data_IF_929434948586
#
_entry.id   IF_929434948586
#
_cell.length_a   1.000
_cell.length_b   1.000
_cell.length_c   1.000
_cell.angle_alpha   90.00
_cell.angle_beta   90.00
_cell.angle_gamma   90.00
#
_symmetry.space_group_name_H-M   'P 1'
#
loop_
_entity.id
_entity.type
_entity.pdbx_description
1 polymer ?
#
# COMPACT_ATOMS: atom_id res chain seq x y z
N UNK A 1 -9.52 57.87 11.17
CA UNK A 1 -7.88 57.79 11.39
C UNK A 1 -7.76 56.91 10.22
N UNK A 2 -7.66 58.00 8.78
CA UNK A 2 -6.78 57.19 7.90
C UNK A 2 -5.01 57.20 7.45
N UNK A 3 -4.08 56.20 6.96
CA UNK A 3 -3.27 56.40 6.51
C UNK A 3 -2.80 55.21 5.58
N UNK A 4 -3.13 55.45 4.16
CA UNK A 4 -2.57 55.92 3.11
C UNK A 4 -1.84 55.35 2.57
N UNK A 5 -1.87 55.10 1.14
CA UNK A 5 -0.85 53.81 0.49
C UNK A 5 0.40 55.33 0.10
N UNK A 6 1.27 54.51 -0.31
CA UNK A 6 2.13 54.69 -1.91
C UNK A 6 2.59 53.82 -2.57
N UNK A 7 2.71 54.34 -4.12
CA UNK A 7 2.55 52.75 -5.10
C UNK A 7 3.99 53.51 -5.42
N UNK A 8 5.19 52.45 -5.86
CA UNK A 8 6.64 52.97 -7.15
C UNK A 8 6.48 51.96 -7.98
N UNK A 9 6.64 52.15 -9.26
CA UNK A 9 6.68 51.56 -10.86
C UNK A 9 7.58 51.21 -11.38
N UNK A 10 7.83 50.22 -11.95
CA UNK A 10 8.54 50.00 -12.84
C UNK A 10 9.08 48.93 -13.04
N UNK A 11 9.83 47.53 -14.00
CA UNK A 11 9.42 47.93 -15.35
C UNK A 11 9.22 46.54 -15.88
N UNK A 12 8.21 45.84 -16.95
CA UNK A 12 8.34 44.83 -17.45
C UNK A 12 9.23 44.84 -18.98
N UNK A 13 9.87 44.07 -19.26
CA UNK A 13 10.77 43.83 -20.67
C UNK A 13 9.98 43.06 -21.46
N UNK A 14 9.64 43.69 -22.48
CA UNK A 14 9.12 43.00 -23.76
C UNK A 14 10.21 41.98 -24.28
N UNK A 15 9.41 40.79 -24.75
CA UNK A 15 10.31 40.34 -26.15
C UNK A 15 9.09 40.30 -26.92
N UNK A 16 9.14 40.95 -28.59
CA UNK A 16 8.43 39.91 -29.02
C UNK A 16 9.20 39.36 -29.87
N UNK A 17 8.47 38.00 -30.89
CA UNK A 17 8.60 37.50 -32.20
C UNK A 17 7.02 37.28 -32.44
N UNK A 18 7.23 37.13 -33.81
CA UNK A 18 7.21 37.70 -35.31
C UNK A 18 6.01 35.86 -35.51
N UNK A 19 4.92 36.87 -35.65
CA UNK A 19 4.14 35.69 -36.77
C UNK A 19 4.35 35.13 -38.00
N UNK A 20 4.29 33.73 -38.44
CA UNK A 20 4.66 33.50 -39.66
C UNK A 20 3.81 31.65 -39.14
N UNK A 21 2.93 31.59 -40.74
CA UNK A 21 1.70 30.59 -40.56
C UNK A 21 2.26 29.48 -41.37
N UNK A 22 2.07 27.78 -41.18
CA UNK A 22 1.78 27.11 -41.84
C UNK A 22 1.82 25.34 -41.28
N UNK A 23 0.50 25.09 -41.23
CA UNK A 23 -0.26 23.79 -40.85
C UNK A 23 0.67 22.78 -39.89
N UNK A 24 -0.06 22.30 -38.93
CA UNK A 24 0.03 20.66 -37.85
C UNK A 24 -1.30 20.68 -38.04
N UNK A 25 -1.45 19.39 -38.78
CA UNK A 25 -2.96 18.59 -38.46
C UNK A 25 -4.21 18.38 -37.59
N UNK A 26 -5.09 18.37 -37.52
CA UNK A 26 -6.17 18.29 -36.51
C UNK A 26 -5.90 16.90 -35.26
N UNK A 27 -6.44 17.54 -34.28
CA UNK A 27 -6.80 16.83 -33.05
C UNK A 27 -7.93 16.58 -32.90
N UNK A 28 -8.41 15.17 -32.74
CA UNK A 28 -9.59 14.64 -32.33
C UNK A 28 -10.70 15.20 -31.83
N UNK A 29 -11.70 15.10 -31.45
CA UNK A 29 -13.06 16.19 -30.80
C UNK A 29 -13.28 14.90 -29.31
N UNK A 30 -12.38 15.07 -27.96
CA UNK A 30 -12.77 14.53 -27.25
C UNK A 30 -13.72 15.10 -26.22
N UNK A 31 -15.34 14.92 -26.62
CA UNK A 31 -16.49 14.88 -25.95
C UNK A 31 -17.61 14.03 -26.04
N UNK A 32 -17.65 13.05 -25.14
CA UNK A 32 -18.56 12.27 -24.92
C UNK A 32 -20.18 13.31 -24.37
N UNK A 33 -20.97 12.68 -24.67
CA UNK A 33 -22.19 13.55 -23.85
C UNK A 33 -22.91 12.69 -22.53
N UNK A 34 -22.63 12.85 -21.60
CA UNK A 34 -22.93 12.56 -20.13
C UNK A 34 -24.84 12.65 -20.42
N UNK A 35 -25.39 11.45 -20.13
CA UNK A 35 -27.01 11.15 -20.02
C UNK A 35 -27.52 10.87 -19.01
N UNK A 36 -28.02 11.67 -18.09
CA UNK A 36 -28.37 11.41 -16.91
C UNK A 36 -29.59 10.10 -16.48
N UNK A 37 -29.35 9.14 -15.82
CA UNK A 37 -30.28 8.22 -15.79
C UNK A 37 -31.03 8.70 -14.04
N UNK A 38 -32.61 8.33 -14.86
CA UNK A 38 -33.70 8.84 -14.03
C UNK A 38 -33.76 7.24 -13.29
N UNK A 39 -33.75 7.56 -12.16
CA UNK A 39 -34.06 6.25 -10.89
C UNK A 39 -35.65 5.99 -11.08
N UNK A 40 -36.21 5.05 -10.84
CA UNK A 40 -37.49 4.36 -10.85
C UNK A 40 -37.83 3.98 -8.96
N UNK A 41 -38.98 4.73 -8.87
CA UNK A 41 -39.26 5.00 -7.49
C UNK A 41 -39.93 3.21 -6.97
N UNK A 42 -38.92 2.82 -6.00
CA UNK A 42 -39.25 1.36 -5.35
C UNK A 42 -39.80 1.82 -3.79
N UNK A 43 -41.19 1.32 -3.71
CA UNK A 43 -42.39 1.46 -2.97
C UNK A 43 -41.66 0.49 -1.48
N UNK A 44 -40.87 1.08 -0.64
CA UNK A 44 -41.24 0.20 0.76
C UNK A 44 -42.83 -0.10 1.21
N UNK A 45 -42.32 -1.70 1.37
CA UNK A 45 -43.73 -2.28 2.60
C UNK A 45 -42.95 -1.97 3.57
N UNK A 46 -44.08 -1.18 4.53
CA UNK A 46 -43.65 -1.43 6.06
C UNK A 46 -43.76 -3.12 6.33
N UNK A 47 -42.72 -3.21 7.43
CA UNK A 47 -43.25 -4.66 8.45
C UNK A 47 -43.00 -3.83 9.70
N UNK A 48 -43.71 -4.62 10.46
CA UNK A 48 -44.18 -3.86 11.95
C UNK A 48 -43.46 -4.01 13.11
N UNK A 49 -43.08 -3.21 13.65
CA UNK A 49 -42.14 -3.09 15.31
C UNK A 49 -42.25 -4.77 15.39
N UNK A 50 -41.06 -5.49 15.57
CA UNK A 50 -40.60 -6.64 16.37
C UNK A 50 -39.83 -6.25 17.79
N UNK A 51 -40.13 -6.14 18.67
CA UNK A 51 -39.20 -5.71 19.77
C UNK A 51 -38.03 -7.23 20.34
N UNK A 52 -36.84 -6.96 19.93
CA UNK A 52 -36.19 -8.45 20.14
C UNK A 52 -35.75 -8.23 21.51
N UNK A 53 -36.17 -9.04 22.57
CA UNK A 53 -35.83 -9.09 23.82
C UNK A 53 -34.78 -10.10 23.98
N UNK A 54 -33.40 -9.64 24.47
CA UNK A 54 -32.06 -10.30 24.40
C UNK A 54 -32.40 -11.26 26.08
N UNK A 55 -32.58 -12.62 25.76
CA UNK A 55 -32.53 -13.60 26.67
C UNK A 55 -31.43 -14.39 26.93
N UNK A 56 -30.65 -14.15 27.89
CA UNK A 56 -29.36 -15.05 28.42
C UNK A 56 -29.57 -16.00 29.40
N UNK A 57 -29.99 -16.65 28.50
CA UNK A 57 -30.15 -18.54 29.37
C UNK A 57 -28.60 -18.65 29.07
N UNK A 58 -28.12 -18.78 31.12
CA UNK A 58 -26.37 -19.75 30.71
C UNK A 58 -27.35 -20.83 31.07
N UNK A 59 -26.83 -21.78 30.06
CA UNK A 59 -26.45 -23.71 30.33
C UNK A 59 -25.85 -24.14 29.43
N UNK A 60 -24.70 -24.57 29.84
CA UNK A 60 -23.61 -25.33 29.68
C UNK A 60 -23.50 -26.04 28.41
N UNK A 61 -22.64 -25.14 27.73
CA UNK A 61 -21.81 -26.14 26.37
C UNK A 61 -21.77 -27.43 25.89
N UNK A 62 -22.42 -28.74 26.28
CA UNK A 62 -21.59 -29.66 25.93
C UNK A 62 -21.06 -29.55 24.54
N UNK A 63 -19.88 -30.07 24.61
CA UNK A 63 -18.68 -30.21 23.81
C UNK A 63 -18.89 -31.32 22.51
N UNK A 64 -20.19 -31.12 21.69
CA UNK A 64 -20.04 -31.83 20.39
C UNK A 64 -19.46 -31.44 19.22
N UNK A 65 -18.08 -31.04 19.28
CA UNK A 65 -17.30 -30.48 18.13
C UNK A 65 -17.46 -31.70 16.63
N UNK A 66 -18.68 -30.94 16.10
CA UNK A 66 -18.25 -31.85 14.68
C UNK A 66 -17.37 -30.61 14.10
N UNK A 67 -16.19 -31.13 13.61
CA UNK A 67 -15.01 -30.61 12.52
C UNK A 67 -16.25 -30.32 11.42
N UNK A 68 -15.56 -29.27 11.26
CA UNK A 68 -16.28 -28.88 9.67
C UNK A 68 -15.73 -29.80 8.90
N UNK A 69 -15.89 -30.79 7.66
CA UNK A 69 -15.32 -31.75 6.80
C UNK A 69 -16.08 -30.54 5.63
N UNK A 70 -14.21 -30.34 5.12
CA UNK A 70 -14.21 -29.35 3.54
C UNK A 70 -12.61 -28.54 3.33
N UNK A 71 -12.52 -27.99 2.16
CA UNK A 71 -11.14 -27.04 2.33
C UNK A 71 -11.26 -26.27 3.32
N UNK A 72 -11.44 -25.82 4.05
CA UNK A 72 -11.36 -25.22 5.52
C UNK A 72 -11.13 -25.98 6.96
N UNK A 73 -11.02 -27.75 6.81
CA UNK A 73 -10.45 -28.69 7.52
C UNK A 73 -9.16 -27.78 7.83
N UNK A 74 -8.75 -27.82 9.11
CA UNK A 74 -7.48 -27.71 9.79
C UNK A 74 -6.86 -29.03 9.14
N UNK A 75 -5.47 -28.93 8.51
CA UNK A 75 -4.95 -29.39 7.80
C UNK A 75 -4.18 -30.63 9.24
N UNK A 76 -5.18 -31.68 9.30
CA UNK A 76 -4.57 -32.70 10.31
C UNK A 76 -2.99 -33.67 9.53
N UNK A 77 -2.61 -33.19 8.55
CA UNK A 77 -1.32 -33.49 8.09
C UNK A 77 -0.25 -32.24 8.51
N UNK A 78 -0.46 -31.39 9.46
CA UNK A 78 0.50 -30.70 9.44
C UNK A 78 0.94 -31.13 11.02
N UNK A 79 1.99 -31.88 11.50
CA UNK A 79 3.27 -32.16 12.19
C UNK A 79 3.79 -30.63 12.70
N UNK A 80 3.02 -30.10 13.14
CA UNK A 80 3.37 -29.00 14.30
C UNK A 80 4.18 -29.41 15.44
N UNK A 81 5.70 -29.24 15.29
CA UNK A 81 6.60 -29.64 16.69
C UNK A 81 6.11 -28.64 17.71
N UNK A 82 6.04 -29.70 18.47
CA UNK A 82 5.35 -29.01 20.03
C UNK A 82 6.52 -27.89 20.85
N UNK A 83 6.75 -27.00 20.36
CA UNK A 83 7.95 -26.04 20.64
C UNK A 83 7.70 -25.84 21.93
N UNK A 84 8.17 -25.68 23.12
CA UNK A 84 7.78 -25.28 24.44
C UNK A 84 7.85 -24.09 24.72
N UNK A 85 8.00 -23.12 23.45
CA UNK A 85 7.90 -21.75 23.12
C UNK A 85 6.56 -21.15 22.88
N UNK A 86 5.84 -21.26 24.13
CA UNK A 86 4.80 -20.04 23.82
C UNK A 86 5.25 -18.54 23.78
N UNK A 87 4.94 -18.15 22.90
CA UNK A 87 5.53 -16.21 22.41
C UNK A 87 4.69 -15.53 24.02
N UNK A 88 5.46 -14.88 24.90
CA UNK A 88 4.72 -14.36 25.73
C UNK A 88 3.47 -13.19 25.11
N UNK A 89 3.86 -12.54 24.30
CA UNK A 89 2.83 -11.86 23.46
C UNK A 89 1.37 -12.43 23.22
N UNK A 90 1.00 -13.64 23.81
CA UNK A 90 -0.31 -13.70 24.21
C UNK A 90 -1.15 -13.67 24.92
N UNK A 91 -0.23 -12.24 25.86
CA UNK A 91 -1.31 -11.74 26.83
C UNK A 91 -0.77 -10.39 26.49
N UNK A 92 -0.96 -9.95 25.38
CA UNK A 92 -1.26 -8.17 25.40
C UNK A 92 -0.05 -7.27 26.03
N UNK A 93 1.07 -7.93 26.52
CA UNK A 93 2.46 -7.39 26.80
C UNK A 93 3.24 -7.22 25.30
N UNK A 94 3.64 -6.00 24.51
CA UNK A 94 4.30 -5.93 23.69
C UNK A 94 5.50 -6.66 23.96
N UNK A 95 6.58 -7.11 23.14
CA UNK A 95 7.79 -7.08 23.25
C UNK A 95 8.57 -7.04 24.09
N UNK A 96 9.26 -7.76 25.01
CA UNK A 96 9.83 -7.45 26.33
C UNK A 96 11.10 -6.16 26.05
N UNK A 97 11.47 -5.47 27.12
CA UNK A 97 12.29 -3.98 26.30
C UNK A 97 14.00 -4.42 25.78
N UNK A 98 14.23 -5.61 26.21
CA UNK A 98 15.32 -6.02 25.93
C UNK A 98 15.27 -6.62 24.62
N UNK A 99 14.34 -7.04 24.22
CA UNK A 99 13.83 -7.42 22.93
C UNK A 99 13.57 -6.36 21.96
N UNK A 100 12.74 -4.95 22.34
CA UNK A 100 13.39 -3.58 21.42
C UNK A 100 14.30 -2.84 21.42
N UNK A 101 14.85 -3.14 22.47
CA UNK A 101 16.38 -2.47 22.60
C UNK A 101 17.32 -3.13 21.64
N UNK A 102 17.63 -4.12 21.45
CA UNK A 102 17.69 -5.07 20.62
C UNK A 102 17.53 -4.88 19.08
N UNK A 103 16.27 -4.99 18.71
CA UNK A 103 15.53 -4.79 17.80
C UNK A 103 16.20 -3.05 16.78
N UNK A 104 15.91 -1.97 17.99
CA UNK A 104 16.42 -1.41 17.69
C UNK A 104 17.88 -0.77 16.80
N UNK A 105 18.77 -1.54 18.05
CA UNK A 105 20.20 -1.68 17.75
C UNK A 105 20.42 -2.36 16.23
N UNK A 106 19.89 -3.22 16.01
CA UNK A 106 20.03 -4.13 14.50
C UNK A 106 19.08 -3.05 12.90
N UNK A 107 17.94 -2.50 13.93
CA UNK A 107 17.20 -1.45 12.74
C UNK A 107 18.29 -0.62 12.23
N UNK A 108 19.15 0.00 13.47
CA UNK A 108 19.84 1.21 13.16
C UNK A 108 21.06 0.87 12.37
N UNK A 109 22.04 -0.79 12.71
CA UNK A 109 22.62 -1.20 12.20
C UNK A 109 22.20 -1.31 10.20
N UNK A 110 21.50 -2.29 10.08
CA UNK A 110 20.89 -1.96 8.88
C UNK A 110 20.22 -0.69 7.84
N UNK A 111 19.69 0.24 8.72
CA UNK A 111 20.06 1.61 8.19
C UNK A 111 21.12 2.37 7.79
N UNK A 112 22.25 1.90 8.31
CA UNK A 112 23.74 2.29 7.54
C UNK A 112 23.79 1.73 6.40
N UNK A 113 23.56 0.07 6.15
CA UNK A 113 23.36 -0.47 4.92
C UNK A 113 22.74 0.07 3.73
N UNK A 114 21.91 1.30 4.20
CA UNK A 114 20.42 1.20 3.32
C UNK A 114 19.65 0.65 2.77
N UNK A 115 19.04 -0.10 4.53
CA UNK A 115 17.86 -1.39 4.65
C UNK A 115 17.39 -0.34 5.40
N UNK A 116 15.74 -0.66 4.96
CA UNK A 116 14.52 0.05 5.50
C UNK A 116 13.14 -0.62 5.63
N UNK A 117 12.86 -0.50 6.36
CA UNK A 117 11.40 -1.73 6.68
C UNK A 117 9.92 -0.69 6.57
N UNK A 118 9.40 -1.28 5.68
CA UNK A 118 7.88 -1.34 5.68
C UNK A 118 6.94 -2.27 6.29
N UNK A 119 6.93 -1.92 7.76
CA UNK A 119 6.42 -3.36 8.27
C UNK A 119 5.63 -3.06 9.58
N UNK A 120 4.52 -3.72 9.20
CA UNK A 120 2.90 -3.55 10.06
C UNK A 120 2.35 -2.66 9.34
N UNK A 121 0.97 -2.09 9.48
CA UNK A 121 -0.04 -1.54 9.32
C UNK A 121 0.50 0.06 8.17
N UNK A 122 0.03 0.19 7.41
CA UNK A 122 0.54 1.47 6.61
C UNK A 122 -0.08 2.92 7.63
N UNK A 123 0.34 3.66 8.39
CA UNK A 123 -0.32 5.00 8.93
C UNK A 123 0.89 5.80 8.88
N UNK A 124 0.21 7.12 9.17
CA UNK A 124 0.78 8.41 8.86
C UNK A 124 2.20 8.23 9.92
N UNK A 125 2.35 7.56 11.07
CA UNK A 125 3.49 7.64 11.73
C UNK A 125 4.50 6.77 10.84
N UNK A 126 3.93 5.65 10.52
CA UNK A 126 4.94 4.74 9.61
C UNK A 126 5.54 5.44 8.30
N UNK A 127 4.50 6.34 7.86
CA UNK A 127 5.10 6.97 6.47
C UNK A 127 5.69 8.15 6.77
N UNK A 128 5.68 8.82 7.71
CA UNK A 128 6.57 9.62 8.46
C UNK A 128 7.94 9.19 8.49
N UNK A 129 7.90 8.35 8.94
CA UNK A 129 9.47 7.75 9.23
C UNK A 129 10.22 7.11 7.97
N UNK A 130 9.69 6.19 7.51
CA UNK A 130 9.91 6.04 6.24
C UNK A 130 10.32 7.21 4.98
N UNK A 131 9.04 7.97 4.83
CA UNK A 131 9.36 9.37 4.52
C UNK A 131 10.91 10.19 4.69
N UNK A 132 11.10 10.36 5.98
CA UNK A 132 12.20 10.95 6.49
C UNK A 132 13.73 10.11 6.20
N UNK A 133 13.43 8.35 6.08
CA UNK A 133 14.49 7.87 5.87
C UNK A 133 15.00 7.81 4.36
N UNK A 134 14.09 7.74 3.90
CA UNK A 134 14.55 7.99 2.18
C UNK A 134 14.76 9.35 1.88
N UNK A 135 14.35 10.28 2.41
CA UNK A 135 14.88 11.44 2.62
C UNK A 135 16.74 11.70 2.77
N UNK A 136 16.99 11.45 3.90
CA UNK A 136 17.95 11.09 4.88
C UNK A 136 19.00 9.97 3.57
N UNK A 137 18.61 9.17 3.48
CA UNK A 137 19.37 8.31 2.45
C UNK A 137 19.84 8.98 1.33
N UNK A 138 19.30 9.59 0.52
CA UNK A 138 19.22 10.25 -0.71
C UNK A 138 20.21 11.19 -0.34
N UNK A 139 20.03 12.51 0.63
CA UNK A 139 21.36 13.29 0.96
C UNK A 139 22.16 12.69 1.68
N UNK A 140 22.85 11.59 1.74
CA UNK A 140 23.55 10.99 2.01
C UNK A 140 24.37 10.54 1.02
N UNK A 141 24.06 9.78 0.43
CA UNK A 141 24.32 9.05 -1.06
C UNK A 141 23.09 8.44 -2.34
N UNK A 142 23.41 9.89 -2.86
CA UNK A 142 22.24 10.05 -4.28
C UNK A 142 22.13 9.11 -4.91
N UNK A 143 23.95 8.31 -4.82
CA UNK A 143 23.54 7.00 -6.16
C UNK A 143 23.89 5.96 -5.84
N UNK A 144 23.51 5.38 -4.57
CA UNK A 144 23.55 4.18 -4.12
C UNK A 144 22.00 4.11 -3.84
N UNK A 145 21.52 2.62 -4.63
CA UNK A 145 19.87 1.89 -4.08
C UNK A 145 20.05 1.78 -2.49
N UNK A 146 18.41 1.49 -2.61
CA UNK A 146 17.73 1.78 -0.67
C UNK A 146 17.15 0.20 -0.48
N UNK A 147 16.81 -0.63 -0.33
CA UNK A 147 16.86 -1.75 -0.09
C UNK A 147 15.59 -1.54 0.55
N UNK A 148 14.47 -1.63 0.69
CA UNK A 148 13.14 -1.12 1.46
C UNK A 148 12.58 -3.11 1.53
N UNK A 149 12.46 -3.40 2.53
CA UNK A 149 11.49 -5.13 2.79
C UNK A 149 10.61 -4.58 3.19
N UNK A 150 9.54 -4.98 2.53
CA UNK A 150 7.57 -5.17 2.57
C UNK A 150 7.23 -6.44 3.51
N UNK A 151 6.74 -6.13 4.67
CA UNK A 151 5.46 -7.07 5.33
C UNK A 151 4.34 -6.33 6.10
N UNK A 152 3.33 -6.06 5.07
CA UNK A 152 2.50 -5.03 5.34
C UNK A 152 1.41 -5.52 4.83
N UNK A 153 0.08 -5.63 5.95
CA UNK A 153 -1.07 -5.81 5.72
C UNK A 153 -1.78 -4.87 4.19
N UNK A 154 -0.84 -3.53 4.38
CA UNK A 154 -1.67 -2.45 3.96
C UNK A 154 -1.96 -1.50 4.89
N UNK A 155 -2.75 -0.66 4.61
CA UNK A 155 -3.83 0.81 5.67
C UNK A 155 -4.03 2.19 4.97
N UNK A 156 -3.59 2.98 5.66
CA UNK A 156 -4.20 4.31 5.16
C UNK A 156 -3.59 4.68 3.83
N UNK A 157 -4.43 5.32 2.23
CA UNK A 157 -3.94 5.41 0.89
C UNK A 157 -3.28 6.91 1.12
N UNK A 158 -3.53 7.61 1.64
CA UNK A 158 -2.56 8.71 1.77
C UNK A 158 -1.32 9.10 2.30
N UNK A 159 -1.17 8.04 3.34
CA UNK A 159 -0.05 7.69 4.36
C UNK A 159 1.04 6.67 2.89
N UNK A 160 0.31 5.64 2.33
CA UNK A 160 1.28 5.07 1.53
C UNK A 160 1.26 6.12 0.39
N UNK A 161 0.43 7.10 -0.22
CA UNK A 161 1.15 7.72 -1.21
C UNK A 161 1.68 8.45 -1.12
N UNK A 162 2.25 9.09 0.34
CA UNK A 162 3.44 9.50 0.88
C UNK A 162 4.94 8.92 0.64
N UNK A 163 4.70 7.72 1.00
CA UNK A 163 6.07 7.10 0.66
C UNK A 163 6.29 6.98 -0.63
N UNK A 164 4.64 6.40 -1.41
CA UNK A 164 5.32 6.10 -2.91
C UNK A 164 5.97 7.47 -3.63
N UNK A 165 5.24 8.69 -3.56
CA UNK A 165 5.61 9.87 -3.80
C UNK A 165 7.07 10.29 -3.58
N UNK A 166 7.27 9.75 -2.68
CA UNK A 166 9.15 9.72 -1.65
C UNK A 166 9.96 9.05 -2.63
N UNK A 167 9.57 7.83 -2.84
CA UNK A 167 10.10 6.55 -3.80
C UNK A 167 10.70 7.31 -5.06
N UNK A 168 9.75 8.09 -5.81
CA UNK A 168 9.90 8.58 -6.88
C UNK A 168 10.25 9.87 -7.08
N UNK A 169 10.21 10.79 -5.80
CA UNK A 169 10.96 11.89 -5.81
C UNK A 169 12.31 11.99 -5.81
N UNK A 170 12.76 10.94 -4.97
CA UNK A 170 14.80 10.65 -4.47
C UNK A 170 15.12 10.39 -5.48
N UNK A 171 16.49 10.80 -5.88
CA UNK A 171 17.71 10.04 -6.91
C UNK A 171 18.33 8.64 -6.87
N UNK A 172 18.09 8.11 -5.49
CA UNK A 172 18.21 6.59 -5.26
C UNK A 172 17.15 5.69 -5.80
N UNK A 173 17.30 4.60 -6.66
CA UNK A 173 16.64 3.41 -6.85
C UNK A 173 16.45 2.87 -5.50
N UNK A 174 15.07 2.29 -5.66
CA UNK A 174 14.33 2.00 -4.28
C UNK A 174 13.80 0.51 -4.32
N UNK A 175 14.94 -0.39 -4.74
CA UNK A 175 14.79 -2.01 -4.41
C UNK A 175 13.87 -2.77 -3.49
N UNK A 176 12.85 -3.18 -3.66
CA UNK A 176 11.23 -3.79 -2.99
C UNK A 176 11.90 -5.08 -2.58
N UNK A 177 11.53 -5.54 -1.34
CA UNK A 177 11.72 -6.91 -1.40
C UNK A 177 10.39 -7.67 -0.05
N UNK A 178 9.01 -7.84 -1.15
CA UNK A 178 8.19 -8.74 0.16
C UNK A 178 8.84 -10.28 0.78
N UNK A 179 8.38 -9.67 2.40
CA UNK A 179 8.93 -10.68 3.11
C UNK A 179 7.66 -11.07 4.16
N UNK A 180 6.81 -12.34 3.76
CA UNK A 180 5.73 -12.54 4.67
C UNK A 180 4.56 -12.06 3.67
N UNK A 181 3.99 -11.17 4.18
CA UNK A 181 2.88 -10.19 3.46
C UNK A 181 2.89 -8.61 2.96
N UNK A 182 2.30 -8.74 1.42
CA UNK A 182 2.20 -7.05 1.20
C UNK A 182 0.86 -7.54 0.27
N UNK A 183 0.15 -6.49 1.22
CA UNK A 183 -1.75 -6.54 0.80
C UNK A 183 -1.91 -5.34 0.71
N UNK A 184 -2.72 -4.87 -0.27
CA UNK A 184 -3.20 -3.53 -0.41
C UNK A 184 -2.50 -2.17 -0.31
N UNK A 185 -2.45 -1.63 0.50
CA UNK A 185 -1.21 -0.38 0.49
C UNK A 185 0.14 -1.19 0.50
N UNK A 186 0.66 -2.25 1.40
CA UNK A 186 1.71 -2.73 1.06
C UNK A 186 1.99 -3.66 -0.45
N UNK A 187 1.45 -4.24 -0.91
CA UNK A 187 1.40 -4.65 -2.61
C UNK A 187 1.88 -3.25 -3.59
N UNK A 188 0.91 -2.42 -3.51
CA UNK A 188 1.25 -1.02 -4.36
C UNK A 188 2.49 -0.78 -4.01
N UNK A 189 2.70 -0.42 -2.72
CA UNK A 189 4.24 0.36 -2.16
C UNK A 189 5.59 -0.96 -3.36
N UNK A 190 4.93 -2.06 -2.84
CA UNK A 190 5.93 -3.20 -3.44
C UNK A 190 6.09 -3.15 -4.80
N UNK A 191 4.84 -3.08 -5.55
CA UNK A 191 4.99 -2.47 -7.17
C UNK A 191 5.31 -1.70 -7.50
N UNK A 192 5.79 -0.30 -6.82
CA UNK A 192 6.31 0.86 -6.99
C UNK A 192 8.17 0.73 -6.88
N UNK A 193 8.39 -0.50 -6.28
CA UNK A 193 9.99 -0.46 -6.46
C UNK A 193 10.42 -0.23 -7.75
N UNK A 194 11.76 0.27 -8.19
CA UNK A 194 12.45 0.38 -9.32
C UNK A 194 12.23 -1.09 -9.91
N UNK A 195 11.71 -0.54 -11.63
CA UNK A 195 11.88 -1.50 -12.45
C UNK A 195 12.95 -2.16 -12.41
N UNK A 196 13.01 -3.90 -12.24
CA UNK A 196 13.74 -4.87 -12.56
C UNK A 196 13.96 -5.21 -10.96
N UNK A 197 14.35 -3.87 -9.86
CA UNK A 197 14.47 -4.39 -8.52
C UNK A 197 13.78 -4.52 -7.74
N UNK A 198 11.93 -5.57 -8.25
CA UNK A 198 11.35 -5.73 -7.26
C UNK A 198 11.29 -7.36 -6.39
N UNK A 199 11.30 -7.58 -5.36
CA UNK A 199 11.75 -8.96 -5.69
C UNK A 199 10.57 -9.62 -4.27
N UNK A 200 10.46 -10.75 -4.09
CA UNK A 200 9.64 -11.47 -2.82
C UNK A 200 10.17 -12.55 -2.56
N UNK A 201 10.34 -13.21 -1.63
CA UNK A 201 10.69 -14.37 -0.80
C UNK A 201 9.58 -15.44 -1.74
N UNK A 202 10.23 -16.72 -1.45
CA UNK A 202 9.05 -17.70 -1.94
C UNK A 202 7.84 -17.97 -1.33
N UNK A 203 8.20 -18.13 -0.02
CA UNK A 203 6.69 -18.00 0.61
C UNK A 203 5.57 -16.69 0.63
N UNK A 204 6.16 -15.66 0.38
CA UNK A 204 5.65 -14.49 0.61
C UNK A 204 4.31 -14.75 0.05
N UNK A 205 3.06 -13.84 -0.05
CA UNK A 205 1.76 -13.30 -0.31
C UNK A 205 1.42 -12.10 -0.94
N UNK A 206 1.05 -12.25 -1.44
CA UNK A 206 0.83 -10.62 -2.26
C UNK A 206 -0.29 -10.48 -2.29
N UNK A 207 -0.80 -9.13 -2.22
CA UNK A 207 -2.75 -9.24 -2.53
C UNK A 207 -3.00 -7.78 -3.03
N UNK A 208 -4.25 -7.68 -3.80
CA UNK A 208 -4.71 -6.23 -4.24
C UNK A 208 -6.43 -6.20 -4.06
N UNK A 209 -6.41 -5.43 -3.89
CA UNK A 209 -8.16 -5.12 -3.89
C UNK A 209 -8.05 -3.87 -4.17
N UNK A 210 -9.05 -3.15 -4.33
CA UNK A 210 -9.93 -2.26 -4.00
C UNK A 210 -9.81 -1.11 -2.72
N UNK A 211 -9.60 0.05 -3.11
CA UNK A 211 -9.64 1.10 -1.32
C UNK A 211 -11.12 1.08 -1.09
N UNK A 212 -10.84 0.59 0.49
CA UNK A 212 -12.10 0.46 1.64
C UNK A 212 -11.51 1.70 2.06
N UNK A 213 -13.51 2.25 2.51
CA UNK A 213 -13.39 2.96 2.98
C UNK A 213 -14.67 3.14 3.60
N UNK A 214 -15.37 4.05 4.56
CA UNK A 214 -16.49 4.67 4.65
C UNK A 214 -17.10 6.31 4.96
N UNK A 215 -18.24 5.94 4.04
CA UNK A 215 -19.32 7.32 4.21
C UNK A 215 -20.12 7.59 5.27
N UNK A 216 -19.93 8.84 5.68
CA UNK A 216 -21.40 9.16 6.96
C UNK A 216 -21.52 10.54 6.60
N UNK A 217 -22.76 11.39 7.17
CA UNK A 217 -23.36 11.94 7.05
C UNK A 217 -25.03 12.82 6.19
N UNK A 218 -24.41 13.83 5.88
CA UNK A 218 -25.63 14.49 5.04
C UNK A 218 -25.42 13.76 3.65
N UNK A 219 -26.24 13.91 2.75
CA UNK A 219 -26.38 13.47 1.44
C UNK A 219 -25.26 14.05 0.75
N UNK A 220 -24.70 15.48 0.83
CA UNK A 220 -23.65 16.08 0.08
C UNK A 220 -22.49 15.67 0.93
N UNK A 221 -22.28 15.25 2.32
CA UNK A 221 -21.21 14.87 2.43
C UNK A 221 -21.21 13.33 2.08
N UNK A 222 -21.51 12.64 1.98
CA UNK A 222 -22.04 11.12 1.38
C UNK A 222 -21.70 11.33 0.00
N UNK A 223 -22.09 12.08 -0.60
CA UNK A 223 -21.68 12.14 -2.64
C UNK A 223 -19.84 12.63 -2.36
N UNK A 224 -19.44 13.54 -1.11
CA UNK A 224 -17.91 14.03 -1.57
C UNK A 224 -17.23 13.23 -1.05
N UNK A 225 -17.48 12.03 -0.09
CA UNK A 225 -16.70 10.88 0.70
C UNK A 225 -16.55 9.53 -0.54
N UNK A 226 -17.44 9.51 -1.41
CA UNK A 226 -17.55 8.78 -2.33
C UNK A 226 -16.86 9.00 -3.65
N UNK A 227 -16.96 10.43 -3.93
CA UNK A 227 -15.69 10.67 -5.17
C UNK A 227 -14.50 10.45 -4.71
N UNK A 228 -14.14 11.05 -3.26
CA UNK A 228 -12.59 10.61 -2.96
C UNK A 228 -12.59 9.53 -3.32
N UNK A 229 -13.68 8.47 -2.69
CA UNK A 229 -13.22 7.08 -2.87
C UNK A 229 -12.94 6.71 -4.60
N UNK A 230 -13.92 7.40 -5.16
CA UNK A 230 -13.70 7.05 -6.71
C UNK A 230 -11.87 7.35 -7.14
N UNK A 231 -11.52 8.37 -6.68
CA UNK A 231 -10.32 9.18 -6.76
C UNK A 231 -9.30 8.24 -6.63
N UNK A 232 -9.29 8.09 -5.58
CA UNK A 232 -8.17 7.00 -4.92
C UNK A 232 -8.45 5.34 -5.74
N UNK A 233 -9.22 5.07 -5.62
CA UNK A 233 -9.70 3.70 -6.44
C UNK A 233 -8.79 4.01 -8.17
N UNK A 234 -9.59 4.84 -9.21
CA UNK A 234 -9.03 5.44 -10.38
C UNK A 234 -7.34 5.60 -10.44
N UNK A 235 -6.79 6.31 -9.19
CA UNK A 235 -5.09 6.82 -9.16
C UNK A 235 -4.44 5.23 -8.63
N UNK A 236 -4.73 4.72 -7.85
CA UNK A 236 -3.99 3.35 -7.54
C UNK A 236 -4.18 2.24 -8.28
N UNK A 237 -5.19 2.11 -9.60
CA UNK A 237 -5.59 0.96 -10.66
C UNK A 237 -4.85 1.39 -11.90
N UNK A 238 -4.35 3.19 -12.12
CA UNK A 238 -3.94 3.23 -12.91
C UNK A 238 -2.26 3.23 -12.48
N UNK A 239 -1.46 3.25 -11.70
CA UNK A 239 -0.57 3.07 -11.22
C UNK A 239 0.11 1.33 -10.78
N UNK A 240 -1.16 0.81 -10.47
CA UNK A 240 -0.48 -0.79 -10.64
C UNK A 240 -0.93 -1.22 -12.11
N UNK A 241 -1.69 -0.96 -12.80
CA UNK A 241 -1.80 -0.62 -14.25
C UNK A 241 -0.22 -0.50 -14.94
N UNK A 242 0.52 0.77 -14.71
CA UNK A 242 1.84 1.23 -15.03
C UNK A 242 2.62 0.18 -14.40
N UNK A 243 2.98 -0.20 -13.58
CA UNK A 243 3.87 -1.02 -12.76
C UNK A 243 4.02 -2.32 -13.14
N UNK A 244 2.34 -2.97 -13.83
CA UNK A 244 2.55 -4.40 -14.04
C UNK A 244 2.30 -4.30 -15.31
N UNK A 245 2.30 -3.74 -16.29
CA UNK A 245 2.16 -3.52 -17.22
C UNK A 245 1.01 -4.57 -18.00
N UNK A 246 -0.25 -4.54 -17.46
CA UNK A 246 -1.46 -5.29 -17.11
C UNK A 246 -2.45 -3.78 -17.93
N UNK A 247 -3.47 -4.61 -18.39
CA UNK A 247 -4.56 -3.48 -18.79
C UNK A 247 -5.37 -2.58 -17.95
N UNK A 248 -5.74 -1.13 -17.68
CA UNK A 248 -6.68 -0.72 -16.67
C UNK A 248 -7.85 -1.45 -16.30
N UNK A 249 -8.34 -1.92 -17.48
CA UNK A 249 -9.62 -3.03 -17.54
C UNK A 249 -8.95 -4.77 -16.35
N UNK A 250 -8.22 -4.74 -16.56
CA UNK A 250 -7.31 -6.00 -16.21
C UNK A 250 -7.71 -5.45 -14.40
N UNK A 251 -6.78 -4.88 -14.29
CA UNK A 251 -6.98 -4.10 -12.96
C UNK A 251 -7.65 -3.66 -12.46
N UNK A 252 -8.64 -3.52 -12.74
CA UNK A 252 -10.14 -2.79 -12.69
C UNK A 252 -10.71 -3.90 -12.25
N UNK A 253 -10.52 -5.37 -12.59
CA UNK A 253 -11.94 -6.52 -12.68
C UNK A 253 -11.19 -7.01 -11.71
N UNK A 254 -9.63 -7.58 -10.98
CA UNK A 254 -8.72 -8.24 -10.88
C UNK A 254 -8.47 -7.23 -9.31
N UNK A 255 -8.97 -6.23 -8.93
CA UNK A 255 -8.83 -5.41 -7.35
C UNK A 255 -10.30 -5.35 -7.06
N UNK A 256 -11.54 -5.79 -7.47
CA UNK A 256 -12.55 -5.72 -7.43
C UNK A 256 -13.18 -6.11 -5.96
N UNK A 257 -12.01 -7.58 -5.92
CA UNK A 257 -12.03 -8.40 -3.91
C UNK A 257 -10.66 -8.68 -3.90
N UNK A 258 -10.79 -9.14 -3.03
CA UNK A 258 -9.22 -9.57 -2.53
C UNK A 258 -8.99 -10.63 -3.72
N UNK A 259 -7.77 -10.41 -4.16
CA UNK A 259 -6.88 -11.32 -4.76
C UNK A 259 -5.65 -11.66 -4.60
N UNK A 260 -5.31 -12.71 -3.98
CA UNK A 260 -4.24 -13.10 -3.37
C UNK A 260 -3.64 -13.82 -4.34
N UNK A 261 -2.18 -13.78 -4.56
CA UNK A 261 -0.83 -14.48 -5.26
C UNK A 261 0.31 -14.94 -4.44
N UNK A 262 0.51 -16.11 -5.04
CA UNK A 262 1.82 -16.32 -4.25
C UNK A 262 3.34 -15.26 -5.19
N UNK A 263 4.58 -15.59 -4.89
CA UNK A 263 5.41 -14.72 -5.30
C UNK A 263 5.54 -14.96 -6.67
N UNK A 264 5.51 -16.25 -7.11
CA UNK A 264 5.33 -16.94 -8.82
C UNK A 264 4.15 -15.93 -9.21
N UNK A 265 3.20 -16.17 -8.90
CA UNK A 265 1.83 -15.60 -9.82
C UNK A 265 1.81 -13.95 -9.66
N UNK A 266 2.38 -13.28 -8.73
CA UNK A 266 2.58 -11.95 -8.51
C UNK A 266 3.83 -11.63 -9.61
N UNK A 267 4.97 -12.63 -9.56
CA UNK A 267 6.14 -12.14 -10.70
C UNK A 267 5.42 -12.24 -12.22
N UNK A 268 5.08 -13.09 -12.87
CA UNK A 268 3.89 -13.32 -13.24
C UNK A 268 2.83 -12.66 -14.19
N UNK A 269 2.55 -11.79 -12.65
CA UNK A 269 1.26 -11.00 -13.07
C UNK A 269 2.16 -9.18 -13.60
N UNK A 270 3.35 -9.27 -12.96
CA UNK A 270 4.23 -8.00 -12.95
C UNK A 270 4.46 -6.96 -12.00
N UNK A 271 4.11 -7.29 -10.62
CA UNK A 271 3.73 -6.63 -9.67
C UNK A 271 5.04 -6.44 -8.56
N UNK A 272 6.20 -8.22 -9.18
CA UNK A 272 7.67 -7.92 -9.34
C UNK A 272 8.54 -8.66 -10.05
N UNK A 273 9.35 -8.22 -9.94
CA UNK A 273 10.60 -8.53 -11.15
C UNK A 273 11.40 -10.09 -10.93
N UNK A 274 11.12 -10.43 -9.75
CA UNK A 274 12.29 -12.08 -8.80
C UNK A 274 11.54 -12.45 -7.96
N UNK A 275 11.75 -13.81 -7.93
CA UNK A 275 11.71 -14.18 -6.82
C UNK A 275 12.77 -15.02 -5.85
N UNK A 276 13.21 -14.53 -4.70
CA UNK A 276 14.88 -14.90 -4.57
C UNK A 276 14.41 -16.81 -3.47
N UNK A 277 15.08 -17.39 -4.13
CA UNK A 277 14.94 -18.97 -4.14
C UNK A 277 16.00 -19.37 -2.96
N UNK A 278 17.41 -18.43 -3.49
CA UNK A 278 18.70 -18.82 -2.39
C UNK A 278 19.91 -17.49 -2.31
N UNK A 279 19.74 -16.87 -1.04
CA UNK A 279 19.76 -16.13 -0.82
C UNK A 279 21.68 -15.74 -0.71
N UNK A 280 22.31 -16.92 -0.72
CA UNK A 280 23.71 -17.38 -0.78
C UNK A 280 23.99 -16.72 -2.17
N UNK A 281 23.48 -16.88 -3.39
CA UNK A 281 23.56 -16.36 -4.75
C UNK A 281 23.36 -14.87 -4.87
N UNK A 282 22.20 -14.21 -4.34
CA UNK A 282 21.67 -12.69 -4.52
C UNK A 282 22.33 -11.56 -3.13
N UNK A 283 22.34 -12.17 -2.00
CA UNK A 283 23.08 -11.53 -0.95
C UNK A 283 24.36 -12.22 0.25
N UNK A 284 25.51 -11.95 -1.21
CA UNK A 284 26.77 -12.24 -0.04
C UNK A 284 27.28 -11.90 1.10
N UNK A 285 27.20 -12.62 2.18
CA UNK A 285 27.28 -12.31 3.40
C UNK A 285 28.59 -10.80 3.43
N UNK A 286 28.15 -10.07 3.88
CA UNK A 286 29.09 -8.77 3.87
C UNK A 286 30.04 -9.05 4.83
N UNK A 287 31.48 -9.13 4.04
CA UNK A 287 32.59 -9.07 4.90
C UNK A 287 32.86 -8.65 5.90
N UNK A 288 33.10 -9.33 7.42
CA UNK A 288 33.43 -9.29 8.75
C UNK A 288 34.13 -7.61 8.08
N UNK A 289 34.12 -6.80 9.05
CA UNK A 289 34.46 -5.73 9.08
C UNK A 289 36.22 -6.16 10.01
N UNK A 290 36.94 -6.08 9.29
CA UNK A 290 38.70 -6.47 9.67
C UNK A 290 38.91 -5.52 10.28
N UNK A 291 39.04 -6.13 12.01
CA UNK A 291 39.03 -4.82 13.08
C UNK A 291 40.37 -4.63 12.64
N UNK A 292 40.64 -3.59 12.77
CA UNK A 292 42.14 -2.56 12.94
C UNK A 292 41.57 -1.24 13.43
#
# INVERSE_FOLDING_TARGET
MAHSCVATTSSISKFNFSSDSSTIPEAYPNTLPFKTLQFRNLKVKNRGKSTVKAVYSGTNWDSGITSPTGIWSIRDDLQVPSSPYFPAYAQGQGPPPMVQERFMSVISQLFQYRIIRCGGAVDDDMANIIVAQLLYLDAVDPTKDIVMYVNSPGGSVTAGMAIFDTMRHIRPDVSTVCVGLAASMGAFLLSAGTKGKRYSLPNSRIMIHQPLGGAQGGQTDIDIQANEMLHHKANLNGYLAYHTGQSLEKINQDTDRDFFMSAKEAKEYGLIDGVILNPMKALQPLAAAAEQ
#
